data_IF_223228652449
#
_entry.id   IF_223228652449
#
_cell.length_a   1.000
_cell.length_b   1.000
_cell.length_c   1.000
_cell.angle_alpha   90.00
_cell.angle_beta   90.00
_cell.angle_gamma   90.00
#
_symmetry.space_group_name_H-M   'P 1'
#
loop_
_entity.id
_entity.type
_entity.pdbx_description
1 polymer ?
#
# COMPACT_ATOMS: atom_id res chain seq x y z
N UNK A 1 31.72 46.92 -18.68
CA UNK A 1 31.73 45.22 -18.39
C UNK A 1 31.06 44.51 -16.93
N UNK A 2 30.22 44.77 -16.69
CA UNK A 2 29.54 44.03 -15.42
C UNK A 2 28.38 43.21 -16.26
N UNK A 3 27.44 42.83 -17.34
CA UNK A 3 26.62 41.98 -18.19
C UNK A 3 27.30 40.54 -18.02
N UNK A 4 28.22 40.36 -18.49
CA UNK A 4 28.74 38.91 -18.65
C UNK A 4 29.14 37.86 -17.62
N UNK A 5 29.08 38.63 -16.23
CA UNK A 5 29.17 37.66 -14.81
C UNK A 5 27.70 36.96 -14.82
N UNK A 6 26.64 38.34 -15.07
CA UNK A 6 25.10 37.63 -14.28
C UNK A 6 24.91 36.44 -15.23
N UNK A 7 24.77 36.49 -16.78
CA UNK A 7 24.45 35.37 -17.23
C UNK A 7 25.18 34.03 -16.48
N UNK A 8 26.62 34.10 -16.02
CA UNK A 8 27.16 32.85 -15.32
C UNK A 8 26.56 32.02 -14.54
N UNK A 9 26.17 33.48 -13.90
CA UNK A 9 25.85 32.86 -12.47
C UNK A 9 24.30 32.25 -12.35
N UNK A 10 23.53 32.83 -13.66
CA UNK A 10 22.11 32.51 -13.63
C UNK A 10 22.16 30.73 -13.88
N UNK A 11 23.12 30.44 -15.19
CA UNK A 11 22.72 29.26 -15.80
C UNK A 11 23.84 28.06 -14.48
N UNK A 12 24.24 28.75 -13.99
CA UNK A 12 25.18 28.07 -12.82
C UNK A 12 23.70 27.42 -11.95
N UNK A 13 23.22 28.40 -11.56
CA UNK A 13 21.60 28.21 -10.27
C UNK A 13 21.11 27.13 -11.16
N UNK A 14 20.11 27.71 -12.53
CA UNK A 14 19.47 26.80 -12.92
C UNK A 14 20.43 25.10 -13.47
N UNK A 15 21.34 25.00 -13.54
CA UNK A 15 21.89 23.52 -13.33
C UNK A 15 21.84 22.77 -12.10
N UNK A 16 22.38 23.61 -11.11
CA UNK A 16 22.19 23.60 -9.54
C UNK A 16 20.80 22.71 -9.34
N UNK A 17 19.69 23.74 -9.81
CA UNK A 17 18.14 23.57 -9.24
C UNK A 17 18.04 22.08 -9.92
N UNK A 18 18.34 22.57 -11.22
CA UNK A 18 17.90 20.63 -11.92
C UNK A 18 18.32 19.86 -11.59
N UNK A 19 19.76 19.68 -10.90
CA UNK A 19 20.25 18.45 -10.02
C UNK A 19 19.45 18.28 -9.36
N UNK A 20 19.49 19.01 -8.42
CA UNK A 20 18.47 18.98 -6.59
C UNK A 20 16.82 18.43 -6.99
N UNK A 21 16.15 18.89 -8.22
CA UNK A 21 15.38 18.52 -8.68
C UNK A 21 15.10 16.90 -9.36
N UNK A 22 16.17 16.86 -9.74
CA UNK A 22 16.15 15.05 -10.61
C UNK A 22 16.66 14.53 -9.20
N UNK A 23 17.37 14.63 -8.37
CA UNK A 23 17.71 14.49 -7.46
C UNK A 23 16.19 13.80 -6.33
N UNK A 24 15.78 14.68 -5.98
CA UNK A 24 14.26 14.62 -5.54
C UNK A 24 13.31 13.40 -6.15
N UNK A 25 13.08 13.71 -7.18
CA UNK A 25 12.14 13.05 -8.20
C UNK A 25 12.88 11.50 -8.37
N UNK A 26 13.90 11.19 -8.24
CA UNK A 26 14.66 10.10 -7.74
C UNK A 26 14.16 9.60 -6.74
N UNK A 27 14.57 10.08 -5.71
CA UNK A 27 14.44 9.37 -4.48
C UNK A 27 12.84 8.93 -4.14
N UNK A 28 11.76 9.46 -4.67
CA UNK A 28 10.33 8.81 -5.31
C UNK A 28 10.25 7.66 -5.98
N UNK A 29 11.07 7.73 -6.77
CA UNK A 29 10.27 6.47 -7.71
C UNK A 29 11.90 5.69 -7.73
N UNK A 30 13.16 5.53 -6.96
CA UNK A 30 14.21 4.41 -7.23
C UNK A 30 13.48 3.28 -6.44
N UNK A 31 13.15 3.56 -5.52
CA UNK A 31 13.21 2.14 -4.96
C UNK A 31 11.90 1.06 -5.30
N UNK A 32 11.38 0.75 -5.64
CA UNK A 32 10.73 -0.13 -6.38
C UNK A 32 10.85 -0.68 -7.66
N UNK A 33 11.74 -1.64 -7.74
CA UNK A 33 12.04 -2.53 -8.94
C UNK A 33 10.30 -2.67 -9.77
N UNK A 34 10.66 -3.10 -11.20
CA UNK A 34 9.60 -3.11 -11.79
C UNK A 34 8.88 -5.01 -11.30
N UNK A 35 9.35 -5.25 -11.08
CA UNK A 35 8.94 -6.69 -9.96
C UNK A 35 8.36 -6.46 -8.58
N UNK A 36 7.92 -5.16 -8.03
CA UNK A 36 7.26 -4.97 -7.21
C UNK A 36 5.70 -4.27 -7.52
N UNK A 37 5.63 -3.93 -8.80
CA UNK A 37 4.33 -4.18 -9.24
C UNK A 37 3.55 -5.06 -9.65
N UNK A 38 4.29 -6.36 -9.71
CA UNK A 38 3.10 -7.54 -9.71
C UNK A 38 4.04 -8.47 -8.35
N UNK A 39 3.03 -8.02 -7.44
CA UNK A 39 3.57 -9.16 -6.49
C UNK A 39 3.43 -10.70 -6.56
N UNK A 40 3.95 -11.64 -5.79
CA UNK A 40 4.18 -13.11 -5.98
C UNK A 40 3.50 -13.46 -4.83
N UNK A 41 2.80 -14.87 -5.46
CA UNK A 41 1.49 -15.12 -4.74
C UNK A 41 2.03 -16.65 -3.87
N UNK A 42 2.88 -17.35 -3.02
CA UNK A 42 3.15 -17.86 -2.44
C UNK A 42 1.61 -19.01 -1.98
N UNK A 43 1.43 -20.02 -2.70
CA UNK A 43 0.72 -21.41 -2.69
C UNK A 43 0.55 -21.58 -1.28
N UNK A 44 0.15 -21.74 -0.03
CA UNK A 44 0.53 -22.76 1.52
C UNK A 44 -0.78 -23.97 1.38
N UNK A 45 0.04 -25.19 1.69
CA UNK A 45 -0.75 -26.42 1.65
C UNK A 45 -0.63 -26.46 3.45
N UNK A 46 -1.93 -27.33 3.69
CA UNK A 46 -2.75 -27.16 4.95
C UNK A 46 -1.03 -27.33 6.08
N UNK A 47 -0.34 -28.55 5.80
CA UNK A 47 0.49 -29.16 6.09
C UNK A 47 1.76 -28.45 6.63
N UNK A 48 1.75 -27.57 5.79
CA UNK A 48 2.99 -26.33 5.82
C UNK A 48 2.76 -25.48 6.75
N UNK A 49 1.38 -25.20 6.91
CA UNK A 49 0.63 -24.38 7.80
C UNK A 49 0.29 -24.83 9.33
N UNK A 50 0.52 -26.17 9.21
CA UNK A 50 0.06 -26.72 10.94
C UNK A 50 1.86 -26.69 11.25
N UNK A 51 2.48 -27.11 10.64
CA UNK A 51 4.36 -27.19 11.25
C UNK A 51 4.39 -25.48 11.11
N UNK A 52 3.80 -24.51 10.75
CA UNK A 52 4.32 -23.12 10.90
C UNK A 52 5.54 -22.89 9.74
N UNK A 53 5.04 -21.96 8.42
CA UNK A 53 6.02 -21.52 7.52
C UNK A 53 6.24 -20.29 7.08
N UNK A 54 7.45 -20.61 7.29
CA UNK A 54 8.16 -18.90 6.95
C UNK A 54 8.16 -18.63 5.58
N UNK A 55 7.73 -17.39 5.08
CA UNK A 55 8.26 -16.87 3.71
C UNK A 55 8.86 -15.44 3.71
N UNK A 56 10.32 -15.45 2.43
CA UNK A 56 10.33 -13.86 2.67
C UNK A 56 9.51 -13.04 1.82
N UNK A 57 8.55 -12.08 1.98
CA UNK A 57 7.48 -10.92 1.30
C UNK A 57 8.12 -9.84 1.22
N UNK A 58 8.04 -9.54 -0.28
CA UNK A 58 7.89 -8.13 -0.54
C UNK A 58 6.77 -7.43 -0.74
N UNK A 59 6.78 -6.30 -0.75
CA UNK A 59 5.43 -5.71 -1.05
C UNK A 59 4.59 -6.21 -2.28
N UNK A 60 3.54 -6.07 -2.32
CA UNK A 60 2.30 -6.88 -2.73
C UNK A 60 2.47 -8.25 -3.56
N UNK A 61 3.72 -8.85 -2.61
CA UNK A 61 3.42 -10.79 -2.41
C UNK A 61 2.32 -10.80 -1.36
N UNK A 62 1.91 -11.85 -2.00
CA UNK A 62 0.12 -13.09 -1.72
C UNK A 62 1.02 -14.45 -0.88
N UNK A 63 0.18 -14.64 0.31
CA UNK A 63 0.61 -16.16 0.78
C UNK A 63 -1.43 -16.31 0.10
N UNK A 64 -1.10 -17.32 -0.52
CA UNK A 64 -3.18 -17.90 -0.79
C UNK A 64 -2.75 -19.25 0.05
N UNK A 65 -3.88 -19.47 0.69
CA UNK A 65 -4.05 -20.74 1.36
C UNK A 65 -5.69 -21.19 1.38
N UNK A 66 -6.26 -22.34 1.91
CA UNK A 66 -7.15 -23.20 1.47
C UNK A 66 -8.03 -23.73 2.51
N UNK A 67 -8.87 -23.48 3.16
CA UNK A 67 -9.76 -24.39 3.73
C UNK A 67 -10.73 -25.23 3.21
N UNK A 68 -10.87 -26.57 3.73
CA UNK A 68 -11.63 -27.15 3.16
C UNK A 68 -12.73 -27.38 4.67
N UNK A 69 -14.29 -26.73 4.04
CA UNK A 69 -15.09 -27.11 4.75
C UNK A 69 -16.13 -28.23 4.20
N UNK A 70 -17.32 -29.04 5.22
CA UNK A 70 -17.73 -29.78 4.13
C UNK A 70 -18.49 -29.54 3.31
N UNK A 71 -17.99 -29.62 1.88
CA UNK A 71 -18.66 -29.63 0.74
C UNK A 71 -17.96 -28.28 0.08
N UNK A 72 -17.23 -27.24 0.48
CA UNK A 72 -16.98 -26.34 -0.12
C UNK A 72 -15.33 -25.91 0.67
N UNK A 73 -14.83 -25.24 -0.79
CA UNK A 73 -13.68 -24.87 -0.59
C UNK A 73 -13.49 -23.49 -0.61
N UNK A 74 -12.90 -22.56 0.42
CA UNK A 74 -12.47 -21.67 0.61
C UNK A 74 -11.26 -21.28 0.73
N UNK A 75 -10.45 -20.21 -0.10
CA UNK A 75 -9.50 -20.10 -0.81
C UNK A 75 -9.06 -18.30 0.17
N UNK A 76 -8.23 -18.13 1.16
CA UNK A 76 -7.77 -17.05 1.80
C UNK A 76 -6.31 -16.36 1.25
N UNK A 77 -6.47 -15.31 1.05
CA UNK A 77 -5.45 -14.18 1.28
C UNK A 77 -5.12 -13.32 1.98
N UNK A 78 -2.92 -13.71 2.41
CA UNK A 78 -2.86 -12.63 3.18
C UNK A 78 -1.88 -11.75 2.16
N UNK A 79 -1.92 -10.39 2.11
CA UNK A 79 -1.47 -9.77 0.81
C UNK A 79 -0.20 -8.72 2.42
N UNK A 80 1.07 -8.69 2.01
CA UNK A 80 1.68 -7.35 2.42
C UNK A 80 1.52 -6.04 1.46
N UNK A 81 0.75 -4.73 2.26
CA UNK A 81 1.01 -3.89 1.49
C UNK A 81 1.78 -2.48 1.77
N UNK A 82 2.06 -2.65 2.56
CA UNK A 82 3.47 -1.83 3.14
C UNK A 82 4.82 -2.52 4.05
N UNK A 83 5.71 -1.90 3.72
CA UNK A 83 6.48 -2.63 4.68
C UNK A 83 8.11 -1.67 5.01
N UNK A 84 7.74 -1.87 6.32
CA UNK A 84 9.17 -1.04 6.88
C UNK A 84 10.43 -1.87 7.89
N UNK A 85 11.24 -1.66 8.30
CA UNK A 85 12.45 -2.00 8.95
C UNK A 85 11.93 -2.80 10.07
N UNK A 86 10.67 -2.05 11.02
CA UNK A 86 10.08 -2.71 12.00
C UNK A 86 8.61 -2.51 11.61
N UNK A 87 8.03 -2.62 11.13
CA UNK A 87 6.30 -2.36 10.68
C UNK A 87 6.02 -3.55 9.22
N UNK A 88 5.25 -4.01 9.46
CA UNK A 88 4.63 -4.68 8.10
C UNK A 88 3.08 -4.57 8.10
N UNK A 89 2.87 -4.14 7.24
CA UNK A 89 0.54 -3.72 6.86
C UNK A 89 0.72 -4.41 5.80
N UNK A 90 -0.79 -5.66 6.41
CA UNK A 90 -1.17 -6.80 5.90
C UNK A 90 -2.65 -6.11 5.40
N UNK A 91 -2.56 -6.89 4.36
CA UNK A 91 -4.66 -7.08 3.94
C UNK A 91 -4.56 -8.67 4.26
N UNK A 92 -5.74 -8.83 4.88
CA UNK A 92 -5.95 -10.39 5.09
C UNK A 92 -7.67 -10.75 4.68
N UNK A 93 -7.66 -11.66 3.73
CA UNK A 93 -9.32 -11.96 4.04
C UNK A 93 -9.93 -11.98 4.90
N UNK A 94 -11.27 -11.77 4.57
CA UNK A 94 -12.18 -11.95 5.86
C UNK A 94 -11.78 -10.56 6.88
N UNK A 95 -11.39 -9.56 6.67
CA UNK A 95 -11.29 -8.76 7.76
C UNK A 95 -11.36 -7.14 6.28
N UNK A 96 -12.21 -6.18 7.03
CA UNK A 96 -12.29 -5.38 6.66
C UNK A 96 -11.06 -4.21 6.75
N UNK A 97 -10.43 -4.20 7.77
CA UNK A 97 -8.99 -3.14 8.13
C UNK A 97 -7.39 -3.76 7.31
N UNK A 98 -6.88 -3.26 7.59
CA UNK A 98 -5.85 -3.28 7.16
C UNK A 98 -5.10 -3.43 8.59
N UNK A 99 -3.75 -4.82 8.69
CA UNK A 99 -3.50 -5.23 10.13
C UNK A 99 -2.14 -4.90 10.24
N UNK A 100 -1.67 -3.98 11.31
CA UNK A 100 -0.13 -3.96 11.49
C UNK A 100 0.89 -4.79 12.30
N UNK A 101 2.20 -5.32 11.55
CA UNK A 101 2.39 -5.74 12.89
C UNK A 101 3.63 -5.24 12.55
N UNK A 102 4.46 -5.14 14.14
CA UNK A 102 5.88 -4.65 14.50
C UNK A 102 7.10 -5.91 14.20
N UNK A 103 7.97 -5.80 14.02
CA UNK A 103 9.12 -6.84 14.38
C UNK A 103 9.32 -7.66 15.66
N UNK A 104 9.18 -9.13 15.27
CA UNK A 104 8.56 -9.29 16.91
C UNK A 104 7.38 -10.04 17.41
N UNK A 105 5.89 -8.80 16.87
CA UNK A 105 4.89 -9.12 17.39
C UNK A 105 4.00 -10.51 16.29
N UNK A 106 3.43 -11.65 17.04
CA UNK A 106 2.79 -12.49 16.45
C UNK A 106 1.44 -12.10 16.77
N UNK A 107 0.32 -12.18 15.72
CA UNK A 107 -1.06 -12.23 16.06
C UNK A 107 -1.82 -13.41 15.47
N UNK A 108 -3.40 -13.52 16.10
CA UNK A 108 -4.25 -14.09 15.62
C UNK A 108 -4.91 -13.58 14.83
N UNK A 109 -5.57 -14.27 13.53
CA UNK A 109 -6.99 -13.90 12.93
C UNK A 109 -7.93 -15.25 12.70
N UNK A 110 -9.21 -14.50 12.96
CA UNK A 110 -10.41 -15.21 12.04
C UNK A 110 -10.50 -14.62 10.87
N UNK A 111 -10.89 -15.67 10.18
CA UNK A 111 -10.71 -15.58 8.91
C UNK A 111 -12.37 -15.87 8.13
N UNK A 112 -13.30 -16.23 8.50
CA UNK A 112 -14.55 -16.46 8.63
C UNK A 112 -15.57 -16.35 9.68
N UNK A 113 -15.04 -15.53 11.04
CA UNK A 113 -16.12 -14.48 11.50
C UNK A 113 -16.91 -15.62 12.81
N UNK A 114 -16.25 -16.18 13.04
CA UNK A 114 -16.99 -17.26 13.76
C UNK A 114 -16.17 -17.38 15.28
N UNK A 115 -15.14 -16.46 15.36
CA UNK A 115 -14.60 -15.87 16.70
C UNK A 115 -13.58 -16.74 17.25
N UNK A 116 -13.12 -17.68 16.39
CA UNK A 116 -12.10 -18.47 16.52
C UNK A 116 -10.77 -18.10 15.96
N UNK A 117 -9.75 -18.32 16.18
CA UNK A 117 -8.46 -17.88 15.58
C UNK A 117 -8.08 -19.12 14.56
N UNK A 118 -8.02 -18.48 13.48
CA UNK A 118 -7.69 -19.70 12.42
C UNK A 118 -6.36 -19.73 11.53
N UNK A 119 -5.90 -18.52 11.65
CA UNK A 119 -3.83 -18.14 11.41
C UNK A 119 -3.20 -17.45 12.52
N UNK A 120 -2.43 -17.99 12.74
CA UNK A 120 -1.20 -16.67 13.80
C UNK A 120 -0.89 -16.28 12.34
N UNK A 121 0.05 -15.43 12.31
CA UNK A 121 1.11 -14.39 11.49
C UNK A 121 2.13 -13.58 12.34
N UNK A 122 3.74 -13.92 12.66
CA UNK A 122 4.52 -13.58 12.83
C UNK A 122 5.37 -12.67 11.88
N UNK A 123 5.94 -11.42 12.16
CA UNK A 123 6.45 -10.75 11.57
C UNK A 123 7.86 -10.60 12.33
N UNK A 124 8.73 -11.56 11.71
CA UNK A 124 10.39 -12.52 12.25
C UNK A 124 11.32 -11.46 12.64
N UNK A 125 11.38 -10.46 10.91
CA UNK A 125 12.72 -9.90 10.49
C UNK A 125 12.22 -9.58 9.43
N UNK A 126 13.18 -7.94 9.27
CA UNK A 126 13.23 -7.22 7.38
C UNK A 126 14.28 -7.60 7.48
N UNK A 127 14.78 -7.72 5.89
CA UNK A 127 16.51 -8.10 5.12
C UNK A 127 15.99 -7.77 3.80
N UNK A 128 16.96 -6.93 3.20
CA UNK A 128 16.87 -7.10 1.58
C UNK A 128 15.65 -6.62 1.46
N UNK A 129 14.89 -5.72 1.64
CA UNK A 129 13.35 -4.89 1.36
C UNK A 129 12.21 -6.25 1.21
N UNK A 130 12.67 -7.08 2.45
CA UNK A 130 11.58 -8.25 2.73
C UNK A 130 11.24 -8.50 3.61
N UNK A 131 10.09 -8.66 4.24
CA UNK A 131 9.22 -8.95 5.61
C UNK A 131 9.67 -10.58 5.22
N UNK A 132 10.39 -11.02 6.65
CA UNK A 132 10.12 -12.36 7.31
C UNK A 132 8.64 -12.78 7.75
N UNK A 133 7.78 -13.14 7.31
CA UNK A 133 6.68 -13.67 7.93
C UNK A 133 6.62 -15.54 8.02
N UNK A 134 6.09 -15.70 9.37
CA UNK A 134 6.07 -16.95 9.49
C UNK A 134 4.06 -17.16 9.55
N UNK A 135 3.90 -18.10 8.61
CA UNK A 135 2.12 -18.53 8.98
C UNK A 135 2.12 -19.52 9.61
N UNK A 136 1.35 -19.53 10.93
CA UNK A 136 0.74 -20.91 11.12
C UNK A 136 -0.63 -21.08 11.26
N UNK A 137 -1.23 -22.39 11.41
CA UNK A 137 -2.31 -22.83 11.49
C UNK A 137 -2.86 -22.61 13.05
N UNK A 138 -3.98 -22.07 13.05
CA UNK A 138 -4.59 -22.13 14.57
C UNK A 138 -5.75 -22.54 14.46
N UNK A 139 -6.10 -23.79 15.42
CA UNK A 139 -6.78 -24.50 15.66
C UNK A 139 -7.18 -24.25 17.14
N UNK A 140 -7.89 -23.10 17.37
CA UNK A 140 -8.91 -22.85 18.60
C UNK A 140 -9.79 -23.62 18.71
N UNK A 141 -10.20 -24.73 19.45
CA UNK A 141 -11.64 -25.53 19.86
C UNK A 141 -12.18 -24.36 21.01
N UNK A 142 -13.32 -24.22 21.25
CA UNK A 142 -14.00 -23.83 22.16
C UNK A 142 -13.96 -24.82 22.95
N UNK A 143 -13.08 -24.60 24.26
CA UNK A 143 -12.99 -25.79 25.77
C UNK A 143 -13.86 -24.93 26.46
N UNK A 144 -15.33 -25.06 25.89
CA UNK A 144 -16.24 -24.72 26.66
C UNK A 144 -16.58 -25.67 27.83
N UNK A 145 -15.72 -25.55 29.06
CA UNK A 145 -15.65 -25.97 30.67
C UNK A 145 -17.31 -25.70 30.88
N UNK A 146 -18.33 -26.12 30.25
CA UNK A 146 -19.99 -25.94 30.17
C UNK A 146 -19.68 -26.46 31.52
N UNK A 147 -19.45 -26.46 33.11
CA UNK A 147 -20.51 -26.44 34.02
C UNK A 147 -21.34 -26.62 33.71
N UNK A 148 -21.65 -27.15 33.36
CA UNK A 148 -23.77 -27.41 33.07
C UNK A 148 -24.00 -26.64 34.55
N UNK A 149 -24.31 -25.69 35.14
CA UNK A 149 -25.02 -25.74 36.23
C UNK A 149 -26.39 -26.05 35.16
N UNK A 150 -27.21 -27.47 35.62
CA UNK A 150 -28.13 -28.02 35.26
C UNK A 150 -29.60 -26.82 35.61
N UNK A 151 -30.09 -26.12 34.48
CA UNK A 151 -31.24 -25.88 34.81
C UNK A 151 -31.84 -26.35 33.99
N UNK A 152 -33.29 -26.70 34.98
CA UNK A 152 -34.53 -27.61 34.43
C UNK A 152 -35.05 -27.23 33.50
N UNK A 153 -34.87 -27.47 31.78
CA UNK A 153 -35.41 -26.94 30.43
C UNK A 153 -37.16 -26.61 31.14
N UNK A 154 -37.88 -25.62 31.81
CA UNK A 154 -39.25 -25.10 31.78
C UNK A 154 -39.84 -24.84 29.77
N UNK A 155 -40.64 -25.72 29.75
CA UNK A 155 -40.93 -26.16 28.59
C UNK A 155 -42.38 -25.05 28.04
N UNK A 156 -42.39 -23.74 28.65
CA UNK A 156 -42.97 -22.30 28.59
C UNK A 156 -42.38 -21.03 27.28
N UNK A 157 -42.52 -21.75 26.19
CA UNK A 157 -43.00 -20.68 25.44
C UNK A 157 -41.77 -19.59 24.26
N UNK A 158 -40.56 -20.58 23.67
CA UNK A 158 -39.87 -19.71 22.64
C UNK A 158 -40.90 -18.29 22.32
N UNK A 159 -39.80 -17.28 21.98
CA UNK A 159 -40.95 -16.16 21.54
C UNK A 159 -40.74 -16.28 19.80
N UNK A 160 -41.62 -16.16 18.92
CA UNK A 160 -41.65 -16.27 17.69
C UNK A 160 -40.37 -14.83 17.36
N UNK A 161 -39.19 -14.63 16.79
CA UNK A 161 -38.66 -13.63 16.19
C UNK A 161 -38.79 -13.61 15.17
N UNK A 162 -39.50 -12.85 14.28
CA UNK A 162 -39.52 -12.77 13.35
C UNK A 162 -37.93 -11.92 12.45
N UNK A 163 -36.98 -12.73 12.18
CA UNK A 163 -36.37 -12.16 11.17
C UNK A 163 -36.96 -11.81 10.18
N UNK A 164 -36.92 -10.46 9.57
CA UNK A 164 -37.14 -10.50 8.49
C UNK A 164 -36.05 -9.81 7.63
N UNK A 165 -35.91 -11.45 6.83
CA UNK A 165 -34.76 -11.34 5.77
C UNK A 165 -34.41 -10.01 5.29
N UNK A 166 -33.18 -9.41 5.12
CA UNK A 166 -33.33 -8.02 4.10
C UNK A 166 -32.63 -8.78 2.77
N UNK A 167 -33.80 -7.81 1.91
CA UNK A 167 -33.57 -7.91 0.36
C UNK A 167 -32.22 -7.82 -0.35
N UNK A 168 -31.82 -8.52 -0.54
CA UNK A 168 -30.34 -8.46 -1.47
C UNK A 168 -29.86 -7.25 -2.57
N UNK A 169 -31.00 -6.68 -2.64
CA UNK A 169 -30.63 -5.33 -4.12
C UNK A 169 -30.90 -3.93 -3.41
N UNK A 170 -29.97 -4.12 -2.23
CA UNK A 170 -29.70 -2.21 -1.82
C UNK A 170 -28.11 -2.40 -2.42
N UNK A 171 -28.16 -1.39 -2.91
CA UNK A 171 -26.65 -0.79 -2.52
C UNK A 171 -24.98 -1.40 -3.27
N UNK A 172 -24.88 -1.67 -4.51
CA UNK A 172 -23.61 -1.75 -5.50
C UNK A 172 -23.08 -0.67 -5.30
N UNK A 173 -21.92 -0.57 -4.03
CA UNK A 173 -21.21 -0.04 -3.33
C UNK A 173 -20.17 0.37 -4.75
N UNK A 174 -20.02 1.23 -5.51
CA UNK A 174 -19.34 1.86 -6.91
C UNK A 174 -18.16 2.82 -5.86
N UNK A 175 -17.15 1.80 -6.09
CA UNK A 175 -15.67 2.23 -5.69
C UNK A 175 -15.24 3.55 -6.37
N UNK A 176 -15.09 4.06 -5.53
CA UNK A 176 -14.89 5.97 -5.88
C UNK A 176 -13.50 6.04 -6.23
N UNK A 177 -13.68 6.26 -8.28
CA UNK A 177 -12.53 6.56 -8.76
C UNK A 177 -11.70 7.76 -7.95
N UNK A 178 -10.05 7.23 -8.03
CA UNK A 178 -9.38 8.01 -6.75
C UNK A 178 -9.16 9.73 -7.70
N UNK A 179 -10.17 10.34 -7.22
CA UNK A 179 -9.84 11.86 -7.78
C UNK A 179 -8.31 12.36 -7.62
N UNK A 180 -7.67 12.55 -8.24
CA UNK A 180 -5.98 12.98 -8.46
C UNK A 180 -6.40 14.65 -7.72
N UNK A 181 -5.74 14.73 -6.59
CA UNK A 181 -6.51 15.91 -6.35
C UNK A 181 -5.90 17.30 -7.23
N UNK A 182 -6.90 18.28 -7.80
CA UNK A 182 -7.17 19.02 -8.23
C UNK A 182 -5.50 20.08 -8.42
N UNK A 183 -5.09 20.33 -7.12
CA UNK A 183 -3.84 21.19 -6.70
C UNK A 183 -2.66 20.76 -7.55
N UNK A 184 -2.56 19.58 -7.66
CA UNK A 184 -1.51 19.16 -8.03
C UNK A 184 -1.18 19.45 -9.98
N UNK A 185 -2.78 19.02 -10.50
CA UNK A 185 -3.16 19.68 -11.46
C UNK A 185 -2.42 21.01 -11.77
N UNK A 186 -2.84 22.20 -11.13
CA UNK A 186 -2.39 23.57 -11.22
C UNK A 186 -1.13 23.91 -10.74
N UNK A 187 -0.50 23.07 -9.92
CA UNK A 187 0.64 23.20 -9.49
C UNK A 187 1.63 22.89 -10.68
N UNK A 188 1.83 21.85 -11.82
CA UNK A 188 2.49 21.50 -13.14
C UNK A 188 1.88 22.86 -14.06
N UNK A 189 0.77 23.11 -14.40
CA UNK A 189 0.17 24.22 -15.13
C UNK A 189 0.95 25.59 -14.85
N UNK A 190 1.21 25.94 -13.42
CA UNK A 190 2.27 27.11 -12.62
C UNK A 190 3.56 26.72 -13.63
N UNK A 191 4.27 26.09 -13.43
CA UNK A 191 5.35 25.66 -13.59
C UNK A 191 5.90 25.44 -15.38
N UNK A 192 4.50 25.14 -15.96
CA UNK A 192 4.76 25.01 -17.65
C UNK A 192 4.92 26.43 -17.96
N UNK A 193 3.67 27.21 -17.24
CA UNK A 193 3.93 28.68 -18.40
C UNK A 193 4.82 29.61 -17.29
N UNK A 194 5.44 29.16 -16.10
CA UNK A 194 6.56 30.19 -16.01
C UNK A 194 8.13 29.85 -16.77
N UNK A 195 8.53 28.39 -17.20
CA UNK A 195 9.20 28.07 -18.13
C UNK A 195 9.03 28.62 -19.33
N UNK A 196 8.01 28.62 -19.81
CA UNK A 196 7.52 29.20 -21.33
C UNK A 196 7.64 31.08 -21.44
N UNK A 197 7.37 31.61 -20.01
CA UNK A 197 7.82 33.00 -20.10
C UNK A 197 9.55 33.20 -19.91
N UNK A 198 9.95 32.27 -19.00
CA UNK A 198 11.51 32.65 -19.06
C UNK A 198 12.37 32.11 -20.47
N UNK A 199 11.92 31.55 -21.19
CA UNK A 199 12.46 31.37 -23.07
C UNK A 199 11.82 32.54 -23.39
N UNK A 200 10.97 32.92 -23.48
CA UNK A 200 10.61 33.65 -24.34
C UNK A 200 11.30 35.50 -23.55
N UNK A 201 11.92 35.40 -22.44
CA UNK A 201 12.72 36.38 -22.14
C UNK A 201 13.93 36.60 -21.97
N UNK A 202 14.59 35.11 -22.20
CA UNK A 202 15.50 34.96 -23.27
C UNK A 202 16.06 35.29 -24.31
N UNK A 203 14.84 34.69 -25.50
CA UNK A 203 14.94 35.14 -26.57
C UNK A 203 15.05 36.62 -26.84
N UNK A 204 14.26 37.60 -26.10
CA UNK A 204 13.89 39.01 -26.38
C UNK A 204 15.58 39.62 -26.13
N UNK A 205 16.04 39.28 -25.08
CA UNK A 205 17.13 39.25 -24.49
C UNK A 205 18.72 39.27 -25.61
N UNK A 206 18.42 38.22 -26.24
CA UNK A 206 19.48 37.82 -27.11
C UNK A 206 18.76 38.51 -28.23
N UNK A 207 17.82 39.17 -28.73
CA UNK A 207 17.70 39.67 -29.93
C UNK A 207 18.25 41.45 -29.84
N UNK A 208 18.06 42.09 -28.81
CA UNK A 208 18.50 43.21 -28.17
C UNK A 208 20.20 43.46 -28.37
N UNK A 209 20.78 42.30 -28.00
CA UNK A 209 22.33 42.29 -27.89
C UNK A 209 22.76 41.90 -29.20
N UNK A 210 21.88 41.62 -30.22
CA UNK A 210 22.45 41.90 -31.36
C UNK A 210 22.98 42.95 -32.58
N UNK A 211 22.01 43.76 -32.23
CA UNK A 211 21.85 45.31 -32.58
C UNK A 211 23.29 45.94 -32.32
N UNK A 212 23.17 46.21 -30.57
CA UNK A 212 24.30 47.10 -30.07
C UNK A 212 25.88 46.62 -30.79
N UNK A 213 26.00 45.39 -31.35
CA UNK A 213 27.06 44.76 -31.91
C UNK A 213 27.77 45.63 -33.00
N UNK A 214 26.41 45.82 -33.78
CA UNK A 214 26.89 46.72 -35.00
C UNK A 214 27.14 48.36 -35.30
N UNK A 215 27.06 48.54 -34.24
CA UNK A 215 27.00 50.22 -34.04
C UNK A 215 28.63 50.39 -33.90
N UNK A 216 29.62 49.55 -33.27
CA UNK A 216 30.89 49.75 -33.04
C UNK A 216 31.96 49.16 -34.11
N UNK A 217 31.54 48.55 -35.17
CA UNK A 217 32.40 48.47 -36.52
C UNK A 217 32.55 49.47 -37.75
N UNK A 218 32.10 50.67 -37.32
CA UNK A 218 32.96 51.75 -38.18
C UNK A 218 33.74 52.60 -37.26
#
# INVERSE_FOLDING_TARGET
MKKEGMISVLILWLALFSIVFQLSYVRENVLLSPSDRFGITYPLGYSQLENGVTRNMGINDRVRFVRQEPGIEITYYVKLIDLSSSKADLQISGQAENKSLNVGDEERYDLDYNTLNDISIKFESFSSNKGRLRFKYVNETFNVDIQRDYYPYNNDTLPIINESIPDPDDDVEVIPEKKVPKVIAIAVIVIVVLFLVAIVLIAVLMEDGKHRRRIFRH
#
